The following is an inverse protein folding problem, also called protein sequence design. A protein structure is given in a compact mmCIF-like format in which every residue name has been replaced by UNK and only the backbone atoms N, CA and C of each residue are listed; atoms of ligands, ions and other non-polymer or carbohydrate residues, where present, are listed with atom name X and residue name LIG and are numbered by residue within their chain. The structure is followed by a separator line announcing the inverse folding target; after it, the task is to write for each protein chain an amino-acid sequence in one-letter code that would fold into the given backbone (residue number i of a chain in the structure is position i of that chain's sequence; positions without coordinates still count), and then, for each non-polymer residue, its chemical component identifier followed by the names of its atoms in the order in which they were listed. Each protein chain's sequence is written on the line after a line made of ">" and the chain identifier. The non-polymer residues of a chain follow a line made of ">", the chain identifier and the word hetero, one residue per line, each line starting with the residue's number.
data_IF_379077584937
#
_entry.id   IF_379077584937
#
_cell.length_a   1.000
_cell.length_b   1.000
_cell.length_c   1.000
_cell.angle_alpha   90.00
_cell.angle_beta   90.00
_cell.angle_gamma   90.00
#
_symmetry.space_group_name_H-M   'P 1'
#
loop_
_entity.id
_entity.type
_entity.pdbx_description
1 polymer ?
#
# COMPACT_ATOMS: atom_id res chain seq x y z
N UNK A 1 -7.03 25.31 4.80
CA UNK A 1 -6.25 25.00 3.72
C UNK A 1 -5.15 24.35 3.78
N UNK A 2 -4.22 24.53 4.75
CA UNK A 2 -2.82 24.11 5.21
C UNK A 2 -2.95 22.67 5.43
N UNK A 3 -4.36 22.18 6.03
CA UNK A 3 -4.74 20.51 6.31
C UNK A 3 -4.53 19.97 4.86
N UNK A 4 -5.86 20.64 4.04
CA UNK A 4 -5.88 20.01 2.89
C UNK A 4 -4.67 19.75 2.22
N UNK A 5 -3.60 20.95 2.40
CA UNK A 5 -2.37 20.97 0.68
C UNK A 5 -1.42 19.33 1.78
N UNK A 6 -1.58 19.55 3.04
CA UNK A 6 -0.85 18.78 3.44
C UNK A 6 -1.12 17.03 3.45
N UNK A 7 -2.30 17.22 3.52
CA UNK A 7 -3.04 15.65 3.32
C UNK A 7 -2.93 15.11 1.64
N UNK A 8 -2.70 15.79 0.99
CA UNK A 8 -2.96 16.14 -0.34
C UNK A 8 -1.32 15.17 -1.10
N UNK A 9 -0.17 15.99 -0.69
CA UNK A 9 0.80 15.84 -0.79
C UNK A 9 1.32 14.61 0.20
N UNK A 10 0.79 14.47 1.34
CA UNK A 10 0.91 12.84 2.24
C UNK A 10 0.17 11.61 1.01
N UNK A 11 -1.15 12.04 0.79
CA UNK A 11 -1.46 10.65 -0.33
C UNK A 11 -1.23 10.60 -1.22
N UNK A 12 -0.19 11.33 -2.48
CA UNK A 12 -0.07 11.43 -3.17
C UNK A 12 1.57 10.51 -3.42
N UNK A 13 2.29 11.03 -2.22
CA UNK A 13 3.45 10.51 -1.67
C UNK A 13 3.18 8.93 -1.30
N UNK A 14 2.32 8.37 -0.47
CA UNK A 14 1.89 7.00 0.34
C UNK A 14 1.70 6.43 -0.97
N UNK A 15 1.08 7.03 -2.25
CA UNK A 15 0.15 6.19 -2.93
C UNK A 15 1.03 5.86 -4.44
N UNK A 16 2.32 6.68 -3.99
CA UNK A 16 3.27 6.49 -5.16
C UNK A 16 4.41 5.55 -4.19
N UNK A 17 4.49 5.79 -3.26
CA UNK A 17 5.74 4.52 -2.29
C UNK A 17 4.72 2.97 -2.27
N UNK A 18 3.48 3.32 -2.23
CA UNK A 18 2.88 2.14 -2.42
C UNK A 18 2.37 1.17 -4.05
N UNK A 19 2.96 1.66 -4.59
CA UNK A 19 3.02 1.31 -5.92
C UNK A 19 4.26 0.97 -6.86
N UNK A 20 5.71 1.85 -5.87
CA UNK A 20 6.66 1.51 -5.94
C UNK A 20 6.83 0.26 -5.58
N UNK A 21 6.64 -0.22 -3.88
CA UNK A 21 7.14 -1.14 -3.37
C UNK A 21 6.41 -2.85 -3.75
N UNK A 22 4.83 -2.53 -4.30
CA UNK A 22 4.76 -3.31 -5.16
C UNK A 22 5.73 -3.82 -6.56
N UNK A 23 6.18 -2.97 -7.40
CA UNK A 23 7.02 -3.18 -8.31
C UNK A 23 8.14 -3.52 -7.70
N UNK A 24 9.07 -2.90 -6.50
CA UNK A 24 10.59 -3.19 -6.42
C UNK A 24 10.82 -4.38 -5.53
N UNK A 25 9.11 -4.98 -4.81
CA UNK A 25 9.68 -6.45 -4.44
C UNK A 25 9.75 -7.62 -5.28
N UNK A 26 9.45 -7.17 -6.70
CA UNK A 26 9.47 -8.37 -7.55
C UNK A 26 10.54 -8.07 -8.45
N UNK A 27 11.46 -7.41 -8.36
CA UNK A 27 12.78 -7.52 -8.98
C UNK A 27 13.98 -8.21 -8.72
N UNK A 28 14.38 -9.28 -10.30
CA UNK A 28 15.39 -10.36 -10.34
C UNK A 28 15.62 -10.97 -9.21
N UNK A 29 16.55 -9.01 -8.83
CA UNK A 29 17.86 -8.72 -8.09
C UNK A 29 17.28 -8.95 -6.52
N UNK A 30 16.43 -8.68 -6.26
CA UNK A 30 15.79 -8.46 -4.75
C UNK A 30 16.27 -8.70 -3.75
N UNK A 31 16.63 -7.99 -2.89
CA UNK A 31 17.02 -8.66 -1.78
C UNK A 31 16.41 -8.75 -0.73
N UNK A 32 15.63 -9.10 -0.29
CA UNK A 32 14.12 -9.61 0.77
C UNK A 32 15.03 -8.75 2.07
N UNK A 33 15.89 -8.86 2.44
CA UNK A 33 16.70 -8.52 3.99
C UNK A 33 16.39 -6.82 3.69
N UNK A 34 16.48 -6.42 2.42
CA UNK A 34 16.97 -4.98 2.14
C UNK A 34 15.45 -3.72 1.58
N UNK A 35 14.58 -4.84 0.95
CA UNK A 35 13.72 -3.97 0.00
C UNK A 35 12.33 -4.26 0.36
N UNK A 36 11.60 -3.20 0.45
CA UNK A 36 10.24 -3.12 1.38
C UNK A 36 9.52 -4.32 0.52
N UNK A 37 8.34 -4.79 1.77
CA UNK A 37 7.86 -5.98 1.21
C UNK A 37 6.84 -6.59 2.51
N UNK A 38 5.97 -7.57 2.28
CA UNK A 38 5.47 -7.96 3.17
C UNK A 38 6.27 -9.51 4.15
N UNK A 39 6.87 -8.82 5.10
CA UNK A 39 7.13 -10.02 5.88
C UNK A 39 6.48 -10.80 6.85
N UNK A 40 6.68 -12.20 6.43
CA UNK A 40 6.05 -12.89 7.56
C UNK A 40 7.06 -14.21 7.64
N UNK A 41 7.09 -15.13 8.34
CA UNK A 41 7.74 -16.31 8.46
C UNK A 41 7.71 -17.16 6.81
N UNK A 42 6.67 -16.91 6.73
CA UNK A 42 6.44 -18.45 4.92
C UNK A 42 7.69 -17.09 4.44
N UNK A 43 6.79 -15.74 3.73
CA UNK A 43 7.71 -15.29 3.09
C UNK A 43 9.33 -14.72 2.99
N UNK A 44 9.81 -15.20 3.95
CA UNK A 44 11.10 -14.55 4.29
C UNK A 44 11.83 -16.49 4.35
N UNK A 45 11.05 -17.43 4.22
CA UNK A 45 11.93 -18.42 3.87
C UNK A 45 12.96 -18.59 3.01
N UNK A 46 12.27 -18.44 1.58
CA UNK A 46 13.12 -18.56 0.76
C UNK A 46 13.10 -17.50 -0.42
N UNK A 47 13.59 -17.62 -1.82
CA UNK A 47 13.37 -16.56 -3.04
C UNK A 47 12.23 -17.01 -3.65
N UNK A 48 11.86 -17.37 -3.24
CA UNK A 48 10.70 -18.38 -4.35
C UNK A 48 9.60 -17.79 -3.34
N UNK A 49 9.63 -18.02 -2.22
CA UNK A 49 8.59 -17.97 -1.48
C UNK A 49 8.42 -16.33 -1.25
N UNK A 50 9.14 -15.18 -1.15
CA UNK A 50 9.11 -13.85 -1.62
C UNK A 50 8.69 -13.68 -2.82
N UNK A 51 8.72 -14.50 -3.85
CA UNK A 51 8.41 -13.73 -5.29
C UNK A 51 6.60 -14.55 -5.14
N UNK A 52 6.57 -15.77 -5.27
CA UNK A 52 5.18 -16.35 -4.79
C UNK A 52 4.40 -15.59 -4.02
N UNK A 53 4.58 -14.58 -3.17
CA UNK A 53 3.70 -13.87 -2.35
C UNK A 53 3.66 -12.43 -2.48
N UNK A 54 4.93 -11.69 -3.05
CA UNK A 54 4.65 -10.96 -4.05
C UNK A 54 4.04 -10.81 -5.09
N UNK A 55 4.03 -11.93 -6.02
CA UNK A 55 3.60 -11.82 -7.40
C UNK A 55 1.77 -11.75 -7.08
N UNK A 56 1.29 -12.54 -5.97
CA UNK A 56 0.13 -12.90 -5.72
C UNK A 56 -0.94 -11.31 -5.19
N UNK A 57 0.06 -10.14 -4.70
CA UNK A 57 -0.23 -9.03 -4.07
C UNK A 57 0.11 -7.61 -4.99
N UNK A 58 1.04 -7.83 -6.21
CA UNK A 58 1.24 -6.76 -6.61
C UNK A 58 0.55 -6.29 -7.72
N UNK A 59 -0.42 -6.79 -8.40
CA UNK A 59 -1.38 -6.24 -9.17
C UNK A 59 -2.96 -5.15 -8.09
N UNK A 60 -3.13 -6.00 -6.64
CA UNK A 60 -4.18 -5.08 -5.87
C UNK A 60 -3.25 -4.40 -5.27
N UNK A 61 -2.20 -4.40 -4.37
CA UNK A 61 -1.21 -3.11 -4.25
C UNK A 61 -0.57 -2.08 -5.31
N UNK A 62 -0.43 -2.20 -6.37
CA UNK A 62 -0.10 -1.35 -7.22
C UNK A 62 -1.07 -0.51 -7.87
N UNK A 63 -2.66 -1.06 -7.82
CA UNK A 63 -3.86 -0.55 -7.82
C UNK A 63 -4.21 0.67 -7.20
N UNK A 64 -4.14 -0.37 -5.91
CA UNK A 64 -4.42 0.59 -4.81
C UNK A 64 -3.11 1.91 -4.29
N UNK A 65 -1.98 1.86 -4.92
CA UNK A 65 -1.38 2.66 -4.91
C UNK A 65 -1.64 3.88 -5.65
N UNK A 66 -1.96 3.43 -7.04
CA UNK A 66 -2.54 4.31 -7.77
C UNK A 66 -3.56 5.16 -7.46
N UNK A 67 -4.54 4.71 -7.54
CA UNK A 67 -6.30 5.11 -6.82
C UNK A 67 -5.62 6.14 -5.94
N UNK A 68 -4.85 5.88 -4.68
CA UNK A 68 -4.24 6.57 -3.74
C UNK A 68 -4.18 7.68 -4.41
N UNK A 69 -2.91 7.89 -5.03
CA UNK A 69 -2.19 8.82 -5.84
C UNK A 69 -3.16 9.67 -6.59
N UNK A 70 -4.48 9.11 -7.40
CA UNK A 70 -5.12 9.85 -7.96
C UNK A 70 -6.40 10.74 -7.29
N UNK A 71 -6.36 9.85 -6.40
CA UNK A 71 -7.56 10.30 -5.12
C UNK A 71 -6.84 11.52 -4.65
N UNK A 72 -5.99 11.84 -4.37
CA UNK A 72 -4.98 12.72 -3.80
C UNK A 72 -5.49 14.10 -3.57
N UNK A 73 -5.94 14.43 -4.80
CA UNK A 73 -6.27 16.13 -4.65
C UNK A 73 -7.52 16.71 -4.14
N UNK A 74 -8.07 15.47 -3.56
CA UNK A 74 -9.97 15.52 -3.02
C UNK A 74 -9.28 16.00 -1.42
N UNK A 75 -8.40 16.27 -0.84
CA UNK A 75 -8.40 16.92 0.64
C UNK A 75 -8.45 18.55 0.65
N UNK A 76 -7.57 18.72 -0.51
CA UNK A 76 -7.49 20.25 -0.53
C UNK A 76 -8.74 21.19 -1.48
N UNK A 77 -9.58 20.19 -2.30
CA UNK A 77 -11.01 20.49 -2.67
C UNK A 77 -11.77 20.39 -1.74
N UNK A 78 -11.67 19.22 -0.96
CA UNK A 78 -12.36 19.54 0.66
C UNK A 78 -12.06 20.24 1.51
N UNK A 79 -11.31 20.52 1.62
CA UNK A 79 -11.02 22.23 2.55
C UNK A 79 -11.19 23.63 2.16
N UNK A 80 -11.25 23.44 0.65
CA UNK A 80 -11.30 24.69 0.09
C UNK A 80 -13.26 24.86 0.02
N UNK A 81 -13.41 24.06 -0.22
CA UNK A 81 -15.12 24.19 -0.68
C UNK A 81 -16.01 23.80 0.86
N UNK A 82 -15.36 22.79 2.20
CA UNK A 82 -16.46 23.06 3.03
C UNK A 82 -15.47 23.10 4.41
N UNK A 83 -14.39 23.30 4.52
CA UNK A 83 -13.54 23.75 5.68
C UNK A 83 -12.84 22.43 6.10
N UNK A 84 -11.91 22.68 7.17
CA UNK A 84 -11.78 21.16 7.65
C UNK A 84 -12.36 19.86 8.36
N UNK A 85 -13.41 20.03 8.62
CA UNK A 85 -13.73 18.66 9.63
C UNK A 85 -14.43 17.76 8.31
N UNK A 86 -14.63 17.90 6.91
CA UNK A 86 -15.14 16.86 6.01
C UNK A 86 -13.52 15.97 5.27
N UNK A 87 -12.53 17.16 5.44
CA UNK A 87 -11.28 16.55 5.57
C UNK A 87 -10.61 15.71 6.78
N UNK A 88 -11.01 16.26 8.18
CA UNK A 88 -10.70 14.94 8.57
C UNK A 88 -11.24 13.46 8.75
N UNK A 89 -12.58 13.97 8.75
CA UNK A 89 -13.33 12.52 8.03
C UNK A 89 -12.54 11.78 7.15
N UNK A 90 -12.86 12.74 6.10
CA UNK A 90 -12.06 11.45 5.22
C UNK A 90 -11.48 10.52 5.38
N UNK A 91 -10.09 11.64 6.13
CA UNK A 91 -8.36 10.61 6.65
C UNK A 91 -9.19 9.72 7.68
N UNK A 92 -10.08 9.81 8.60
CA UNK A 92 -10.10 8.69 9.43
C UNK A 92 -10.69 7.25 8.99
N UNK A 93 -11.87 7.87 7.41
CA UNK A 93 -12.85 6.63 7.18
C UNK A 93 -11.57 5.92 6.25
N UNK A 94 -10.61 6.56 5.28
CA UNK A 94 -9.62 6.18 4.63
C UNK A 94 -8.66 5.06 5.76
N UNK A 95 -8.31 5.53 6.41
CA UNK A 95 -7.45 5.20 7.51
C UNK A 95 -8.22 3.53 8.34
N UNK A 96 -9.28 3.38 8.40
CA UNK A 96 -10.25 2.24 8.59
C UNK A 96 -10.55 1.61 7.63
N UNK A 97 -10.13 1.87 6.54
CA UNK A 97 -10.40 0.74 5.14
C UNK A 97 -9.04 0.27 5.01
N UNK A 98 -8.07 0.94 5.24
CA UNK A 98 -6.88 0.96 4.69
C UNK A 98 -6.32 -0.31 5.21
N UNK A 99 -5.97 -0.10 6.89
CA UNK A 99 -5.51 -1.08 7.68
C UNK A 99 -5.95 -2.19 7.37
N UNK A 100 -7.51 -2.87 7.46
CA UNK A 100 -8.22 -3.96 7.22
C UNK A 100 -7.31 -4.47 5.97
N UNK A 101 -7.30 -3.76 5.07
CA UNK A 101 -7.16 -4.36 3.66
C UNK A 101 -5.49 -4.61 3.31
N UNK A 102 -4.79 -3.80 4.03
CA UNK A 102 -3.23 -4.20 3.97
C UNK A 102 -3.08 -5.53 4.87
N UNK A 103 -3.90 -5.40 6.06
CA UNK A 103 -3.54 -6.67 7.20
C UNK A 103 -4.03 -7.78 6.01
N UNK A 104 -5.18 -7.96 4.85
CA UNK A 104 -5.87 -8.70 4.14
C UNK A 104 -4.70 -9.25 3.03
N UNK A 105 -3.99 -8.23 2.46
CA UNK A 105 -2.99 -8.86 1.82
C UNK A 105 -1.93 -8.96 2.22
N UNK A 106 -1.42 -8.58 2.98
CA UNK A 106 -0.80 -9.22 4.10
C UNK A 106 -1.11 -10.90 4.03
N UNK A 107 -2.03 -10.90 4.77
CA UNK A 107 -2.63 -12.68 4.71
C UNK A 107 -2.51 -13.45 3.51
N UNK A 108 -2.97 -12.76 2.29
CA UNK A 108 -3.01 -13.27 1.10
C UNK A 108 -1.22 -14.11 0.51
N UNK A 109 -0.76 -12.86 0.77
CA UNK A 109 1.04 -12.65 0.27
C UNK A 109 1.49 -14.55 1.86
N UNK A 110 1.10 -14.36 2.18
CA UNK A 110 1.83 -15.66 3.74
C UNK A 110 1.21 -16.83 3.22
N UNK A 111 0.00 -16.91 2.73
CA UNK A 111 -0.52 -17.74 2.27
C UNK A 111 -0.31 -18.40 1.00
N UNK A 112 -0.15 -17.38 -0.25
CA UNK A 112 0.82 -17.90 -0.99
C UNK A 112 2.08 -18.08 -0.98
N UNK A 113 3.03 -17.50 0.10
CA UNK A 113 4.39 -17.89 0.33
C UNK A 113 4.12 -19.20 0.71
N UNK A 114 3.09 -19.92 2.06
CA UNK A 114 3.00 -21.37 2.37
C UNK A 114 3.33 -22.25 1.71
N UNK A 115 2.07 -22.20 0.53
CA UNK A 115 1.92 -22.93 -1.20
C UNK A 115 3.11 -22.97 -1.81
N UNK A 116 4.31 -22.94 -1.39
CA UNK A 116 5.56 -22.74 -2.17
C UNK A 116 5.80 -24.13 -1.58
N UNK A 117 5.48 -24.73 -0.60
CA UNK A 117 6.10 -26.02 0.55
C UNK A 117 4.87 -27.15 0.23
N UNK A 118 3.92 -27.05 -0.39
CA UNK A 118 3.08 -27.68 -0.84
C UNK A 118 2.51 -28.34 -2.22
#
# INVERSE_FOLDING_TARGET
>A
MWPGAFVTVVYAFLGWLVAFTARAALRPTVNRNRSPGVRTPATLRSAEHWHAAHQRVARPLRRTGILLAVASPLPILLGAAFGDPPVIAAVLVLALLVVPYLLYLAYLADHAAAAVDG
#
